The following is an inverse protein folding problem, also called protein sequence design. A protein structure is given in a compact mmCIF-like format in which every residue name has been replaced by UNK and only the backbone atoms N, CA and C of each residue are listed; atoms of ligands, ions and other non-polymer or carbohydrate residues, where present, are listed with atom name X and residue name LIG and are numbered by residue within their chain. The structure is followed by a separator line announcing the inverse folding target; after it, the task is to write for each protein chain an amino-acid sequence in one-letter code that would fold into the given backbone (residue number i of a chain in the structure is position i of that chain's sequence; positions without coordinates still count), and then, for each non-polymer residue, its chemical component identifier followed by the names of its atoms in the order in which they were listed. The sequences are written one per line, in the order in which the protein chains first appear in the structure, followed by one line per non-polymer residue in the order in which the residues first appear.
data_IF_075883478596
#
_entry.id   IF_075883478596
#
_cell.length_a   1.000
_cell.length_b   1.000
_cell.length_c   1.000
_cell.angle_alpha   90.00
_cell.angle_beta   90.00
_cell.angle_gamma   90.00
#
_symmetry.space_group_name_H-M   'P 1'
#
loop_
_entity.id
_entity.type
_entity.pdbx_description
1 polymer ?
#
# COMPACT_ATOMS: atom_id res chain seq x y z
N UNK A 1 16.71 46.82 -30.12
CA UNK A 1 17.10 46.49 -29.52
C UNK A 1 16.13 45.72 -27.78
N UNK A 2 14.60 46.50 -28.65
CA UNK A 2 14.18 46.27 -27.21
C UNK A 2 13.12 45.26 -27.25
N UNK A 3 13.40 44.51 -28.51
CA UNK A 3 12.81 42.63 -28.57
C UNK A 3 13.54 41.88 -28.37
N UNK A 4 15.03 42.06 -27.76
CA UNK A 4 15.79 41.02 -27.19
C UNK A 4 15.70 41.15 -25.76
N UNK A 5 15.62 42.68 -25.12
CA UNK A 5 15.51 42.57 -23.66
C UNK A 5 13.79 42.30 -23.34
N UNK A 6 12.90 42.09 -24.14
CA UNK A 6 11.73 41.61 -23.74
C UNK A 6 11.99 40.07 -23.69
N UNK A 7 12.19 39.79 -24.72
CA UNK A 7 12.56 38.22 -24.72
C UNK A 7 13.53 37.16 -24.09
N UNK A 8 14.36 38.50 -23.17
CA UNK A 8 15.87 38.15 -22.22
C UNK A 8 14.60 37.98 -20.61
N UNK A 9 13.64 38.84 -20.55
CA UNK A 9 12.32 39.34 -19.60
C UNK A 9 11.61 38.33 -19.49
N UNK A 10 11.13 37.52 -20.33
CA UNK A 10 10.60 36.67 -20.10
C UNK A 10 10.66 35.35 -20.29
N UNK A 11 12.41 34.95 -20.90
CA UNK A 11 12.92 33.60 -20.07
C UNK A 11 13.11 33.90 -18.66
N UNK A 12 13.64 34.76 -17.86
CA UNK A 12 14.00 35.20 -16.73
C UNK A 12 12.58 34.70 -16.27
N UNK A 13 11.46 35.21 -16.66
CA UNK A 13 10.40 35.19 -15.64
C UNK A 13 10.02 33.74 -15.80
N UNK A 14 10.66 33.09 -16.89
CA UNK A 14 10.15 31.36 -17.10
C UNK A 14 11.13 30.99 -15.87
N UNK A 15 12.34 30.79 -16.07
CA UNK A 15 13.17 30.47 -15.29
C UNK A 15 12.92 29.99 -13.88
N UNK A 16 12.46 31.76 -13.11
CA UNK A 16 12.38 31.94 -11.60
C UNK A 16 10.99 31.34 -11.34
N UNK A 17 9.81 31.06 -12.44
CA UNK A 17 8.80 30.16 -12.30
C UNK A 17 9.18 28.70 -12.00
N UNK A 18 9.73 28.35 -12.60
CA UNK A 18 10.40 26.91 -12.78
C UNK A 18 11.41 26.60 -11.47
N UNK A 19 12.19 27.62 -10.99
CA UNK A 19 12.86 27.50 -10.00
C UNK A 19 11.64 27.94 -8.65
N UNK A 20 10.62 28.31 -8.29
CA UNK A 20 9.78 28.17 -7.45
C UNK A 20 8.61 26.68 -7.43
N UNK A 21 9.29 25.86 -8.79
CA UNK A 21 8.26 24.26 -8.66
C UNK A 21 9.34 23.66 -7.49
N UNK A 22 9.23 24.04 -6.36
CA UNK A 22 9.85 22.62 -5.68
C UNK A 22 8.87 21.45 -5.12
N UNK A 23 9.06 20.77 -6.29
CA UNK A 23 8.62 19.58 -5.99
C UNK A 23 8.57 18.44 -4.52
N UNK A 24 8.23 18.66 -3.34
CA UNK A 24 7.41 17.81 -2.67
C UNK A 24 6.99 16.73 -2.82
N UNK A 25 8.30 16.05 -3.36
CA UNK A 25 7.75 14.93 -3.41
C UNK A 25 8.56 14.08 -2.23
N UNK A 26 7.46 13.55 -1.04
CA UNK A 26 7.64 12.88 -0.14
C UNK A 26 7.39 11.37 -0.85
N UNK A 27 8.39 11.33 -0.74
CA UNK A 27 8.84 9.64 -0.86
C UNK A 27 7.46 8.47 0.23
N UNK A 28 6.92 7.93 -0.33
CA UNK A 28 5.84 7.37 0.12
C UNK A 28 6.78 6.63 0.52
N UNK A 29 6.87 6.15 2.29
CA UNK A 29 7.44 5.34 2.74
C UNK A 29 6.94 3.70 2.38
N UNK A 30 7.40 3.34 1.70
CA UNK A 30 6.60 1.40 2.06
C UNK A 30 7.23 1.16 2.72
N UNK A 31 6.93 1.38 4.27
CA UNK A 31 7.18 0.36 5.04
C UNK A 31 6.35 -1.11 5.10
N UNK A 32 6.55 -2.22 5.42
CA UNK A 32 6.06 -2.86 5.16
C UNK A 32 4.70 -2.24 6.35
N UNK A 33 3.50 -2.10 6.30
CA UNK A 33 2.81 -1.78 7.16
C UNK A 33 2.12 -3.65 7.86
N UNK A 34 1.58 -2.84 8.94
CA UNK A 34 0.35 -4.13 9.63
C UNK A 34 -0.51 -3.55 9.36
N UNK A 35 -1.61 -4.59 8.77
CA UNK A 35 -3.05 -4.65 8.39
C UNK A 35 -3.51 -5.36 9.65
N UNK A 36 -4.83 -4.95 10.31
CA UNK A 36 -5.26 -6.01 11.01
C UNK A 36 -6.83 -6.14 10.42
N UNK A 37 -6.99 -7.69 10.44
CA UNK A 37 -8.86 -8.37 10.47
C UNK A 37 -9.08 -8.71 11.67
N UNK A 38 -10.78 -7.98 11.64
CA UNK A 38 -11.06 -7.70 10.23
C UNK A 38 -11.34 -6.08 10.08
N UNK A 39 -10.44 -5.66 10.94
CA UNK A 39 -10.35 -3.78 11.11
C UNK A 39 -10.43 -3.40 10.29
N UNK A 40 -9.53 -3.29 9.17
CA UNK A 40 -9.15 -2.46 8.20
C UNK A 40 -10.38 -3.43 6.67
N UNK A 41 -10.01 -4.98 6.62
CA UNK A 41 -10.76 -5.88 5.95
C UNK A 41 -11.79 -6.64 6.72
N UNK A 42 -12.82 -6.67 6.30
CA UNK A 42 -13.47 -7.80 7.00
C UNK A 42 -13.14 -9.38 6.79
N UNK A 43 -12.15 -9.31 5.46
CA UNK A 43 -12.36 -10.61 5.31
C UNK A 43 -10.36 -10.67 4.77
N UNK A 44 -9.68 -11.85 5.16
CA UNK A 44 -8.33 -12.34 4.91
C UNK A 44 -8.11 -12.49 3.65
N UNK A 45 -8.86 -12.74 2.57
CA UNK A 45 -8.69 -12.55 0.88
C UNK A 45 -8.66 -11.46 0.72
N UNK A 46 -9.27 -10.42 1.43
CA UNK A 46 -9.38 -9.27 0.41
C UNK A 46 -8.29 -7.89 1.18
N UNK A 47 -7.83 -8.62 2.05
CA UNK A 47 -6.41 -7.86 2.92
C UNK A 47 -5.18 -8.42 1.75
N UNK A 48 -5.33 -9.64 1.29
CA UNK A 48 -3.89 -10.42 0.99
C UNK A 48 -3.94 -9.45 -0.67
N UNK A 49 -5.50 -9.31 -1.54
CA UNK A 49 -5.68 -8.83 -2.34
C UNK A 49 -4.91 -6.97 -2.18
N UNK A 50 -5.26 -6.60 -1.62
CA UNK A 50 -5.10 -5.18 -1.49
C UNK A 50 -3.47 -4.52 -1.09
N UNK A 51 -2.90 -5.00 -0.29
CA UNK A 51 -1.78 -5.23 0.74
C UNK A 51 -0.73 -5.33 -0.54
N UNK A 52 0.59 -3.93 -0.56
CA UNK A 52 1.81 -4.21 -0.91
C UNK A 52 2.84 -5.46 -0.47
N UNK A 53 3.43 -5.52 -1.87
CA UNK A 53 4.62 -7.08 -1.23
C UNK A 53 5.38 -6.59 -0.14
N UNK A 54 5.33 -7.38 1.27
CA UNK A 54 6.45 -7.53 2.15
C UNK A 54 5.24 -6.76 3.25
N UNK A 55 4.45 -7.11 3.37
CA UNK A 55 3.04 -6.22 4.70
C UNK A 55 2.88 -7.73 5.19
N UNK A 56 2.66 -7.15 6.42
CA UNK A 56 2.59 -7.94 7.60
C UNK A 56 0.50 -7.74 7.82
N UNK A 57 0.15 -8.90 7.48
CA UNK A 57 -1.34 -9.04 8.06
C UNK A 57 -1.84 -9.57 9.48
N UNK A 58 -2.40 -8.96 10.27
CA UNK A 58 -2.21 -9.31 11.57
C UNK A 58 -3.91 -9.94 11.55
N UNK A 59 -4.50 -11.06 12.13
CA UNK A 59 -5.83 -11.72 12.13
C UNK A 59 -6.17 -11.99 13.35
N UNK A 60 -7.13 -11.40 13.71
CA UNK A 60 -7.59 -11.35 14.99
C UNK A 60 -8.06 -13.27 15.09
N UNK A 61 -8.41 -13.59 16.29
CA UNK A 61 -8.79 -14.55 16.62
C UNK A 61 -10.21 -15.42 16.51
N UNK A 62 -10.63 -15.93 15.39
CA UNK A 62 -11.98 -15.82 14.80
C UNK A 62 -11.73 -17.60 13.70
N UNK A 63 -13.12 -18.20 13.22
CA UNK A 63 -12.72 -19.57 12.52
C UNK A 63 -13.39 -18.24 10.95
N UNK A 64 -12.21 -18.05 9.61
CA UNK A 64 -12.48 -17.18 9.00
C UNK A 64 -12.52 -19.00 7.50
N UNK A 65 -14.13 -18.90 7.17
CA UNK A 65 -14.69 -19.40 5.98
C UNK A 65 -13.98 -18.93 4.69
N UNK A 66 -12.77 -19.23 4.22
CA UNK A 66 -12.02 -18.70 3.01
C UNK A 66 -11.01 -19.60 2.42
N UNK A 67 -10.86 -19.11 1.00
CA UNK A 67 -10.10 -20.01 -0.34
C UNK A 67 -8.95 -18.92 -0.38
N UNK A 68 -7.94 -19.22 0.38
CA UNK A 68 -6.30 -17.85 0.22
C UNK A 68 -5.81 -18.04 -0.68
N UNK A 69 -5.37 -17.30 -1.94
CA UNK A 69 -4.43 -17.42 -2.95
C UNK A 69 -3.58 -16.20 -2.59
N UNK A 70 -2.53 -16.73 -1.98
CA UNK A 70 -1.09 -16.13 -1.69
C UNK A 70 -0.07 -15.81 -2.74
N UNK A 71 -0.31 -14.93 -3.47
CA UNK A 71 0.34 -14.70 -5.35
C UNK A 71 1.46 -13.45 -4.98
N UNK A 72 2.09 -12.87 -3.48
CA UNK A 72 3.11 -11.99 -3.67
C UNK A 72 4.10 -12.28 -1.87
N UNK A 73 4.55 -11.78 -1.58
CA UNK A 73 5.56 -12.04 -0.30
C UNK A 73 4.64 -11.21 0.86
N UNK A 74 4.39 -11.42 1.78
CA UNK A 74 3.60 -11.24 2.87
C UNK A 74 3.87 -12.08 3.97
N UNK A 75 4.04 -11.68 5.21
CA UNK A 75 3.27 -12.27 6.84
C UNK A 75 2.09 -12.37 7.04
N UNK A 76 1.44 -13.36 7.19
CA UNK A 76 0.44 -14.16 7.94
C UNK A 76 0.08 -14.41 9.52
N UNK A 77 -0.23 -13.42 10.07
CA UNK A 77 0.23 -14.10 11.84
C UNK A 77 -1.09 -14.00 12.48
N UNK A 78 -1.48 -15.20 12.90
CA UNK A 78 -3.11 -15.58 14.05
C UNK A 78 -2.32 -14.64 15.17
N UNK A 79 -3.69 -13.83 15.67
CA UNK A 79 -3.51 -13.93 17.16
C UNK A 79 -3.02 -14.53 18.31
N UNK A 80 -3.82 -15.30 17.69
CA UNK A 80 -3.71 -16.43 19.10
C UNK A 80 -3.93 -18.51 17.79
N UNK A 81 -2.71 -19.00 18.29
CA UNK A 81 -2.44 -20.84 17.82
C UNK A 81 -3.74 -21.47 17.57
N UNK A 82 -4.63 -21.16 18.50
CA UNK A 82 -5.76 -22.13 19.40
C UNK A 82 -7.15 -21.89 18.51
N UNK A 83 -7.12 -19.80 18.19
CA UNK A 83 -8.61 -19.66 18.20
C UNK A 83 -8.53 -18.58 16.24
N UNK A 84 -7.61 -18.66 16.19
CA UNK A 84 -7.42 -18.36 14.56
C UNK A 84 -7.06 -19.34 13.73
N UNK A 85 -8.73 -19.60 13.27
CA UNK A 85 -8.77 -20.80 12.25
C UNK A 85 -8.88 -20.00 10.63
N UNK A 86 -8.62 -20.88 10.00
CA UNK A 86 -8.81 -20.30 8.32
C UNK A 86 -9.50 -21.91 8.24
N UNK A 87 -10.64 -21.90 7.78
CA UNK A 87 -11.55 -23.06 7.35
C UNK A 87 -12.13 -23.12 5.75
N UNK A 88 -11.36 -23.65 4.87
CA UNK A 88 -11.28 -24.02 3.47
C UNK A 88 -12.65 -24.30 3.26
N UNK A 89 -13.33 -24.78 3.86
CA UNK A 89 -15.16 -25.38 4.48
C UNK A 89 -14.42 -26.60 3.48
N UNK A 90 -13.64 -27.63 4.04
CA UNK A 90 -14.03 -29.07 3.42
C UNK A 90 -13.46 -29.01 1.11
N UNK A 91 -13.44 -27.69 1.05
CA UNK A 91 -13.53 -27.93 -0.61
C UNK A 91 -12.33 -27.62 -0.98
N UNK A 92 -11.10 -27.59 -0.28
CA UNK A 92 -9.68 -27.58 -0.92
C UNK A 92 -8.45 -28.33 -0.21
N UNK A 93 -7.38 -28.53 -1.39
CA UNK A 93 -6.26 -29.17 -0.72
C UNK A 93 -5.14 -27.96 0.08
N UNK A 94 -5.04 -28.89 1.33
CA UNK A 94 -4.12 -27.55 2.32
C UNK A 94 -2.52 -28.01 1.50
#
# INVERSE_FOLDING_TARGET
MWKRTLHLAVIILLLLGILALRVNIQSARAEPGIIVVPDKYAKIKWAIGNVTAGTTIFVRSATYYEHLDINKPLTLVGENRDSTIIDGNKTGTV
#
